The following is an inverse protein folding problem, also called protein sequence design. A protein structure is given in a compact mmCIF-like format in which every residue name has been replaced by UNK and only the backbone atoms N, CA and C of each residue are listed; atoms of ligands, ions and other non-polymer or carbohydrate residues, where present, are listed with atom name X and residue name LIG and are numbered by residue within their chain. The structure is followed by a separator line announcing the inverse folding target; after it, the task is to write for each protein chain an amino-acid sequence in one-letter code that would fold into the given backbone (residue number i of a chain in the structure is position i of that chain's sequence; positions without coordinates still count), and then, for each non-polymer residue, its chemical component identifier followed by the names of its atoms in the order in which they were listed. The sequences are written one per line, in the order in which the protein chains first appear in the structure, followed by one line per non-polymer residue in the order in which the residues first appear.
data_IF_001882703465
#
_entry.id   IF_001882703465
#
_cell.length_a   1.000
_cell.length_b   1.000
_cell.length_c   1.000
_cell.angle_alpha   90.00
_cell.angle_beta   90.00
_cell.angle_gamma   90.00
#
_symmetry.space_group_name_H-M   'P 1'
#
loop_
_entity.id
_entity.type
_entity.pdbx_description
1 polymer ?
#
# COMPACT_ATOMS: atom_id res chain seq x y z
N UNK A 1 -9.19 -18.17 1.44
CA UNK A 1 -8.86 -17.13 0.23
C UNK A 1 -8.12 -15.88 0.58
N UNK A 2 -7.22 -15.32 -0.01
CA UNK A 2 -6.28 -14.47 0.44
C UNK A 2 -6.85 -13.21 -0.41
N UNK A 3 -6.95 -12.15 0.40
CA UNK A 3 -7.49 -10.96 -0.23
C UNK A 3 -6.41 -10.12 -0.86
N UNK A 4 -6.92 -9.41 -1.84
CA UNK A 4 -5.80 -8.30 -2.35
C UNK A 4 -5.80 -7.18 -2.09
N UNK A 5 -4.36 -6.28 -1.91
CA UNK A 5 -4.89 -5.04 -0.90
C UNK A 5 -3.59 -4.16 -1.71
N UNK A 6 -3.88 -2.68 -1.56
CA UNK A 6 -2.46 -2.03 -1.85
C UNK A 6 -2.39 -1.37 -1.15
N UNK A 7 -1.06 -1.14 -0.38
CA UNK A 7 -0.64 -0.28 0.73
C UNK A 7 0.30 1.03 0.12
N UNK A 8 -0.52 1.35 0.62
CA UNK A 8 -0.49 2.81 0.51
C UNK A 8 1.40 3.32 1.15
N UNK A 9 2.50 4.34 -0.10
CA UNK A 9 3.55 4.17 1.03
C UNK A 9 3.71 4.62 2.02
N UNK A 10 2.72 5.61 2.87
CA UNK A 10 3.10 6.41 4.15
C UNK A 10 2.63 4.85 4.79
N UNK A 11 1.52 3.95 4.65
CA UNK A 11 1.95 2.66 5.65
C UNK A 11 3.00 1.96 5.86
N UNK A 12 3.75 2.13 4.61
CA UNK A 12 5.06 0.84 4.67
C UNK A 12 5.77 1.93 5.57
N UNK A 13 5.98 3.46 5.70
CA UNK A 13 6.59 4.04 6.42
C UNK A 13 6.48 4.20 7.72
N UNK A 14 5.67 4.04 7.87
CA UNK A 14 4.79 4.09 9.25
C UNK A 14 5.22 2.85 9.91
N UNK A 15 5.25 1.64 9.29
CA UNK A 15 5.16 0.32 9.70
C UNK A 15 6.38 -0.17 9.97
N UNK A 16 7.40 0.64 9.21
CA UNK A 16 8.66 0.37 9.82
C UNK A 16 9.53 1.25 10.55
N UNK A 17 8.35 2.32 11.21
CA UNK A 17 8.98 3.45 12.34
C UNK A 17 8.75 3.14 13.37
N UNK A 18 7.32 2.25 13.40
CA UNK A 18 6.64 2.38 14.65
C UNK A 18 6.61 0.95 14.68
N UNK A 19 7.00 0.30 16.05
CA UNK A 19 6.98 -1.23 16.47
C UNK A 19 5.83 -1.73 16.65
N UNK A 20 5.20 -0.92 17.32
CA UNK A 20 3.14 -1.56 17.70
C UNK A 20 2.59 -0.52 17.59
N UNK A 21 2.47 -0.02 16.39
CA UNK A 21 1.30 0.48 15.03
C UNK A 21 0.65 -0.28 14.33
N UNK A 22 -0.66 0.03 13.82
CA UNK A 22 -1.45 -0.66 13.08
C UNK A 22 -1.12 -1.18 11.96
N UNK A 23 0.09 -0.24 11.31
CA UNK A 23 0.88 -0.01 9.68
C UNK A 23 1.99 -1.64 10.00
N UNK A 24 2.21 -1.28 10.93
CA UNK A 24 3.49 -2.22 10.95
C UNK A 24 2.70 -4.08 11.57
N UNK A 25 1.30 -3.99 11.74
CA UNK A 25 0.19 -5.16 12.43
C UNK A 25 0.16 -5.28 10.59
N UNK A 26 -0.27 -4.54 9.64
CA UNK A 26 -0.32 -4.25 8.06
C UNK A 26 0.69 -5.61 7.72
N UNK A 27 1.74 -4.99 7.89
CA UNK A 27 2.94 -5.47 7.03
C UNK A 27 3.50 -6.71 7.61
N UNK A 28 3.16 -6.89 8.62
CA UNK A 28 3.00 -8.39 9.36
C UNK A 28 2.27 -9.49 8.80
N UNK A 29 0.90 -8.83 8.86
CA UNK A 29 0.06 -10.01 7.98
C UNK A 29 0.38 -9.87 6.54
N UNK A 30 0.56 -9.16 5.34
CA UNK A 30 1.73 -9.64 4.36
C UNK A 30 2.42 -10.67 4.48
N UNK A 31 3.38 -10.01 5.73
CA UNK A 31 4.86 -11.05 5.06
C UNK A 31 4.10 -12.40 5.95
N UNK A 32 3.06 -12.23 6.45
CA UNK A 32 2.78 -13.68 6.76
C UNK A 32 1.85 -14.25 5.89
N UNK A 33 1.39 -14.06 4.58
CA UNK A 33 0.40 -14.68 3.43
C UNK A 33 -0.79 -14.33 3.99
N UNK A 34 -1.28 -13.58 4.79
CA UNK A 34 -2.67 -13.29 5.36
C UNK A 34 -3.39 -12.58 4.75
N UNK A 35 -2.60 -11.97 3.97
CA UNK A 35 -2.97 -10.84 2.65
C UNK A 35 -2.24 -10.71 1.05
N UNK A 36 -2.51 -10.48 0.56
CA UNK A 36 -1.49 -10.36 -0.75
C UNK A 36 -1.97 -9.25 -1.33
N UNK A 37 -0.14 -8.10 -1.23
CA UNK A 37 0.12 -7.14 -1.41
C UNK A 37 -0.25 -6.75 -2.79
N UNK A 38 0.04 -6.06 -3.50
CA UNK A 38 -0.10 -5.47 -5.21
C UNK A 38 0.91 -4.86 -4.93
N UNK A 39 1.52 -4.73 -6.30
CA UNK A 39 2.61 -4.15 -6.90
C UNK A 39 2.56 -3.89 -8.04
N UNK A 40 3.36 -2.77 -8.74
CA UNK A 40 3.28 -2.17 -9.83
C UNK A 40 3.94 -0.93 -10.54
N UNK A 41 4.60 0.01 -11.47
CA UNK A 41 5.46 0.40 -11.76
C UNK A 41 5.48 1.02 -11.02
N UNK A 42 4.71 2.00 -10.35
CA UNK A 42 4.55 3.55 -10.00
C UNK A 42 4.50 3.50 -8.51
N UNK A 43 4.04 2.47 -7.89
CA UNK A 43 3.91 2.31 -6.55
C UNK A 43 5.43 1.71 -6.03
N UNK A 44 5.85 1.29 -6.84
CA UNK A 44 7.10 0.10 -6.70
C UNK A 44 8.25 1.64 -6.37
N UNK A 45 8.04 2.26 -7.73
CA UNK A 45 9.14 3.14 -7.73
C UNK A 45 9.19 4.30 -6.64
N UNK A 46 7.91 4.50 -5.99
CA UNK A 46 7.46 5.27 -5.08
C UNK A 46 8.40 4.65 -3.68
N UNK A 47 8.28 3.12 -3.29
CA UNK A 47 8.78 3.15 -2.30
C UNK A 47 10.36 2.74 -2.33
N UNK A 48 10.91 2.40 -3.93
CA UNK A 48 12.60 2.40 -3.66
C UNK A 48 12.98 3.83 -3.25
N UNK A 49 11.87 5.10 -3.88
CA UNK A 49 12.53 6.55 -3.88
C UNK A 49 12.30 6.79 -2.35
N UNK A 50 10.84 6.17 -1.36
CA UNK A 50 10.96 6.36 -0.11
C UNK A 50 12.41 6.13 0.96
N UNK A 51 12.54 4.74 0.41
CA UNK A 51 13.61 3.96 1.37
C UNK A 51 15.17 5.27 1.10
N UNK A 52 15.23 5.67 -0.07
CA UNK A 52 16.46 5.94 0.07
C UNK A 52 16.99 7.42 0.36
N UNK A 53 15.59 8.01 1.32
CA UNK A 53 15.39 9.16 1.96
C UNK A 53 16.44 9.05 2.78
N UNK A 54 16.56 10.58 3.64
CA UNK A 54 17.37 10.45 4.80
C UNK A 54 16.54 10.52 5.97
N UNK A 55 15.37 10.13 5.73
CA UNK A 55 13.77 10.06 6.79
C UNK A 55 14.49 8.94 8.29
N UNK A 56 14.89 8.17 7.59
CA UNK A 56 14.94 6.99 8.51
C UNK A 56 15.83 6.74 9.93
N UNK A 57 17.43 7.81 9.46
CA UNK A 57 18.11 7.91 11.01
C UNK A 57 18.26 6.58 11.01
N UNK A 58 18.78 5.95 12.57
CA UNK A 58 19.09 5.04 13.22
C UNK A 58 17.48 4.09 13.39
N UNK A 59 16.53 4.32 13.15
CA UNK A 59 15.61 3.25 13.37
C UNK A 59 15.98 1.83 12.30
N UNK A 60 15.97 2.34 11.14
CA UNK A 60 16.42 1.02 10.32
C UNK A 60 17.46 1.18 9.30
N UNK A 61 18.23 -0.04 9.01
CA UNK A 61 19.31 0.07 7.98
C UNK A 61 19.12 -0.08 7.13
N UNK A 62 19.94 0.35 5.61
CA UNK A 62 19.20 -0.18 4.28
C UNK A 62 19.27 -0.95 3.96
N UNK A 63 20.21 -2.36 4.81
CA UNK A 63 19.92 -3.55 4.10
C UNK A 63 18.35 -4.16 4.81
N UNK A 64 17.91 -3.33 6.17
CA UNK A 64 16.72 -3.63 6.67
C UNK A 64 15.67 -3.74 5.65
N UNK A 65 15.29 -2.37 5.04
CA UNK A 65 14.44 -1.57 4.75
C UNK A 65 13.93 -2.73 3.40
N UNK A 66 15.00 -2.64 2.74
CA UNK A 66 15.23 -3.78 1.42
C UNK A 66 14.72 -5.08 1.20
N UNK A 67 15.36 -5.34 2.70
CA UNK A 67 15.02 -7.04 3.19
C UNK A 67 13.41 -7.04 3.17
N UNK A 68 12.73 -5.94 4.18
CA UNK A 68 11.13 -6.03 4.15
C UNK A 68 10.50 -5.71 2.79
N UNK A 69 11.44 -4.76 2.15
CA UNK A 69 10.28 -4.73 0.90
C UNK A 69 10.67 -5.86 -0.66
N UNK A 70 11.97 -6.39 -0.27
CA UNK A 70 12.01 -7.87 -0.87
C UNK A 70 11.10 -8.96 -0.28
N UNK A 71 10.48 -9.03 0.41
CA UNK A 71 9.95 -9.85 1.54
C UNK A 71 8.59 -10.34 0.91
N UNK A 72 8.29 -8.43 1.00
CA UNK A 72 6.40 -8.20 0.58
C UNK A 72 6.75 -8.45 -0.73
N UNK A 73 7.27 -7.77 -1.86
CA UNK A 73 7.33 -8.37 -2.88
C UNK A 73 7.39 -9.73 -3.26
N UNK A 74 7.82 -10.91 -2.62
CA UNK A 74 7.87 -12.39 -2.85
C UNK A 74 6.33 -12.78 -2.26
N UNK A 75 6.01 -12.26 -1.41
CA UNK A 75 4.14 -12.78 -0.88
C UNK A 75 3.25 -12.23 -1.83
N UNK A 76 3.73 -10.94 -2.66
CA UNK A 76 2.79 -10.16 -3.24
C UNK A 76 2.54 -10.61 -4.89
N UNK A 77 1.84 -9.58 -5.43
CA UNK A 77 1.72 -10.08 -6.89
C UNK A 77 1.69 -8.42 -7.77
N UNK A 78 2.62 -8.90 -8.50
CA UNK A 78 2.62 -7.62 -9.74
C UNK A 78 1.57 -7.24 -10.68
N UNK A 79 1.50 -6.53 -10.54
CA UNK A 79 -0.12 -6.05 -11.61
C UNK A 79 0.83 -5.00 -13.01
N UNK A 80 0.24 -5.71 -14.01
CA UNK A 80 1.16 -4.78 -15.09
C UNK A 80 -0.36 -3.83 -16.05
N UNK A 81 0.21 -2.81 -16.42
CA UNK A 81 -1.49 -1.48 -16.08
C UNK A 81 -0.75 -1.30 -17.04
N UNK A 82 -1.56 -1.57 -18.34
CA UNK A 82 -1.54 -1.09 -20.03
C UNK A 82 -2.00 -0.11 -20.45
N UNK A 83 -2.73 0.88 -19.62
CA UNK A 83 -3.67 1.91 -20.10
C UNK A 83 -3.97 2.61 -18.36
N UNK A 84 -3.57 3.72 -18.58
CA UNK A 84 -3.76 4.45 -17.20
C UNK A 84 -5.24 5.31 -17.55
N UNK A 85 -6.10 4.82 -16.37
CA UNK A 85 -7.50 4.66 -16.33
C UNK A 85 -7.43 5.92 -14.85
N UNK A 86 -7.90 7.27 -15.01
CA UNK A 86 -7.75 8.43 -14.40
C UNK A 86 -8.60 8.96 -13.78
N UNK A 87 -8.54 8.20 -12.61
CA UNK A 87 -10.04 9.21 -11.66
C UNK A 87 -9.79 10.13 -10.67
N UNK A 88 -11.23 11.02 -10.62
CA UNK A 88 -10.82 12.60 -10.37
C UNK A 88 -10.96 12.51 -9.14
N UNK A 89 -9.48 12.78 -9.06
CA UNK A 89 -9.08 12.91 -7.37
C UNK A 89 -8.06 13.81 -7.41
N UNK A 90 -8.31 14.48 -5.99
CA UNK A 90 -7.73 16.05 -5.63
C UNK A 90 -6.33 15.93 -5.73
N UNK A 91 -5.69 14.69 -5.51
CA UNK A 91 -4.19 14.24 -5.96
C UNK A 91 -3.85 13.51 -6.99
N UNK A 92 -3.42 14.17 -7.98
CA UNK A 92 -3.10 13.35 -9.24
C UNK A 92 -2.25 12.24 -8.89
N UNK A 93 -0.92 12.26 -7.66
CA UNK A 93 -0.08 10.96 -7.55
C UNK A 93 -0.54 10.07 -6.89
N UNK A 94 -1.92 10.08 -6.08
CA UNK A 94 -2.48 9.02 -5.71
C UNK A 94 -3.79 8.47 -6.85
N UNK A 95 -3.77 8.84 -7.96
CA UNK A 95 -4.21 8.41 -9.24
C UNK A 95 -3.90 6.59 -9.31
N UNK A 96 -2.26 6.76 -9.09
CA UNK A 96 -1.90 4.97 -9.30
C UNK A 96 -2.39 4.56 -8.14
N UNK A 97 -2.31 4.57 -7.34
CA UNK A 97 -3.04 3.39 -5.91
C UNK A 97 -4.41 2.99 -7.04
N UNK A 98 -5.44 3.84 -7.37
CA UNK A 98 -6.69 3.52 -7.59
C UNK A 98 -6.13 2.74 -8.76
N UNK A 99 -5.69 2.86 -9.80
CA UNK A 99 -5.60 2.36 -11.25
C UNK A 99 -4.92 0.75 -10.58
N UNK A 100 -3.99 0.60 -9.95
CA UNK A 100 -3.82 -0.43 -9.31
C UNK A 100 -4.78 -1.56 -8.67
N UNK A 101 -5.18 -1.22 -8.03
CA UNK A 101 -6.45 -1.62 -6.83
C UNK A 101 -7.49 -1.88 -8.16
N UNK A 102 -7.39 -1.28 -9.70
CA UNK A 102 -8.90 -1.76 -9.90
C UNK A 102 -8.21 -2.88 -11.26
N UNK A 103 -7.55 -2.83 -11.19
CA UNK A 103 -6.48 -3.63 -12.16
C UNK A 103 -6.08 -4.51 -12.01
N UNK A 104 -5.79 -4.49 -10.69
CA UNK A 104 -5.61 -5.99 -9.76
C UNK A 104 -6.46 -6.95 -8.83
N UNK A 105 -7.45 -6.19 -8.90
CA UNK A 105 -8.58 -6.66 -8.48
C UNK A 105 -8.53 -6.45 -6.67
N UNK A 106 -7.97 -5.07 -6.23
CA UNK A 106 -8.18 -5.22 -4.98
C UNK A 106 -9.29 -5.32 -4.14
N UNK A 107 -9.53 -5.96 -2.88
CA UNK A 107 -10.46 -5.56 -2.15
C UNK A 107 -10.02 -4.42 -1.05
N UNK A 108 -9.11 -3.43 -1.06
CA UNK A 108 -8.93 -2.41 -0.64
C UNK A 108 -7.85 -1.95 -0.55
N UNK A 109 -7.67 -0.40 -0.70
CA UNK A 109 -6.50 0.75 -0.19
C UNK A 109 -6.14 0.66 0.99
N UNK A 110 -5.24 0.66 1.88
CA UNK A 110 -4.58 1.15 3.13
C UNK A 110 -3.76 2.14 2.95
N UNK A 111 -4.43 3.00 3.52
CA UNK A 111 -3.57 4.50 3.22
C UNK A 111 -4.28 5.53 4.94
N UNK A 112 -3.44 6.25 5.39
CA UNK A 112 -3.14 7.24 6.19
C UNK A 112 -3.81 8.24 5.61
N UNK A 113 -4.27 8.34 4.12
CA UNK A 113 -4.62 9.66 4.07
C UNK A 113 -6.28 9.20 3.20
N UNK A 114 -7.09 9.05 3.67
CA UNK A 114 -8.41 8.43 4.02
C UNK A 114 -9.21 10.19 2.47
N UNK A 115 -8.77 11.12 3.20
CA UNK A 115 -9.72 12.33 2.60
C UNK A 115 -9.25 12.50 1.23
N UNK A 116 -8.33 12.38 1.09
CA UNK A 116 -7.35 12.85 -0.87
C UNK A 116 -8.50 11.54 -1.35
N UNK A 117 -8.16 10.15 -0.94
CA UNK A 117 -8.40 8.85 -2.07
C UNK A 117 -9.61 9.10 -2.22
N UNK A 118 -11.08 9.18 -1.09
CA UNK A 118 -12.02 9.16 -0.56
C UNK A 118 -13.18 10.09 -1.43
N UNK A 119 -12.23 11.00 -1.99
CA UNK A 119 -13.11 12.45 -2.29
C UNK A 119 -13.24 12.33 -3.84
N UNK A 120 -12.58 11.38 -4.74
CA UNK A 120 -12.78 11.36 -6.32
C UNK A 120 -14.12 11.22 -6.64
N UNK A 121 -15.25 11.45 -7.56
CA UNK A 121 -15.98 11.52 -8.07
C UNK A 121 -16.93 10.17 -8.45
N UNK A 122 -15.33 9.34 -8.61
CA UNK A 122 -16.06 7.96 -9.62
C UNK A 122 -16.50 6.97 -8.09
N UNK A 123 -17.10 5.88 -8.27
CA UNK A 123 -17.37 5.11 -7.41
C UNK A 123 -16.66 3.77 -7.60
N UNK A 124 -15.98 3.11 -6.90
CA UNK A 124 -15.55 2.06 -7.29
C UNK A 124 -15.54 0.47 -6.82
N UNK A 125 -17.28 0.43 -6.54
CA UNK A 125 -17.60 -1.04 -6.51
C UNK A 125 -17.31 -1.48 -5.10
N UNK A 126 -16.77 -2.34 -4.66
CA UNK A 126 -16.47 -2.79 -3.27
C UNK A 126 -14.91 -2.73 -3.32
N UNK A 127 -14.43 -1.61 -3.80
CA UNK A 127 -13.17 -1.45 -3.49
C UNK A 127 -13.33 -0.50 -1.85
N UNK A 128 -12.59 -0.87 -0.73
CA UNK A 128 -12.58 0.16 0.19
C UNK A 128 -11.34 1.07 0.56
N UNK A 129 -11.74 2.06 0.85
CA UNK A 129 -9.89 2.36 1.19
C UNK A 129 -10.47 2.98 2.80
N UNK A 130 -9.23 2.45 3.44
CA UNK A 130 -9.53 2.27 5.01
C UNK A 130 -7.86 2.37 4.85
N UNK A 131 -8.29 3.17 6.73
CA UNK A 131 -6.79 3.04 7.88
C UNK A 131 -6.26 2.07 7.94
N UNK A 132 -4.74 1.51 8.28
CA UNK A 132 -4.92 0.45 8.59
C UNK A 132 -5.56 -0.20 9.82
N UNK A 133 -5.48 0.87 11.17
CA UNK A 133 -6.53 0.28 12.31
C UNK A 133 -7.74 -0.01 11.74
N UNK A 134 -8.60 0.73 10.43
CA UNK A 134 -9.51 0.14 10.13
C UNK A 134 -10.24 -1.64 9.01
N UNK A 135 -8.79 -1.73 9.02
CA UNK A 135 -8.39 -2.35 7.61
C UNK A 135 -8.18 -3.77 8.77
N UNK A 136 -7.65 -4.19 9.62
CA UNK A 136 -7.39 -4.92 10.80
C UNK A 136 -8.71 -5.04 11.54
N UNK A 137 -9.82 -3.95 11.85
CA UNK A 137 -10.79 -4.79 12.15
C UNK A 137 -11.63 -5.42 11.42
N UNK A 138 -11.98 -4.95 10.36
CA UNK A 138 -12.45 -5.54 9.58
C UNK A 138 -11.80 -6.66 8.92
N UNK A 139 -10.62 -7.48 8.87
CA UNK A 139 -9.56 -8.23 8.47
C UNK A 139 -10.39 -9.58 9.17
N UNK A 140 -10.92 -9.24 11.15
CA UNK A 140 -10.64 -9.94 11.78
C UNK A 140 -12.34 -11.10 11.24
#
# INVERSE_FOLDING_TARGET
MTISVVIDTNVFVSGLRSEGGASRAVLRAALQGEVEPLFGNALWLEYRDLLARPVWSDITTPQERDQVLAALAKRGRWVTIYFGWRPNLPDEADNHLIELAIAGGASAIITHNLRDLGRGELRFGRLAILTPAQFLEVKR
#
